data_IF_631552702484
#
_entry.id   IF_631552702484
#
_cell.length_a   1.000
_cell.length_b   1.000
_cell.length_c   1.000
_cell.angle_alpha   90.00
_cell.angle_beta   90.00
_cell.angle_gamma   90.00
#
_symmetry.space_group_name_H-M   'P 1'
#
loop_
_entity.id
_entity.type
_entity.pdbx_description
1 polymer ?
#
# COMPACT_ATOMS: atom_id res chain seq x y z
N UNK A 1 -7.89 -14.11 7.12
CA UNK A 1 -8.14 -12.87 6.56
C UNK A 1 -9.54 -12.54 5.52
N UNK A 2 -9.77 -11.59 5.86
CA UNK A 2 -10.95 -10.75 4.95
C UNK A 2 -10.75 -9.22 4.72
N UNK A 3 -10.23 -9.06 3.77
CA UNK A 3 -10.14 -7.68 3.12
C UNK A 3 -11.01 -6.80 2.40
N UNK A 4 -11.37 -5.51 2.12
CA UNK A 4 -12.08 -5.18 1.00
C UNK A 4 -10.66 -4.06 0.34
N UNK A 5 -10.58 -4.84 -1.27
CA UNK A 5 -9.49 -3.64 -1.26
C UNK A 5 -8.77 -4.52 -2.40
N UNK A 6 -7.60 -4.99 -2.77
CA UNK A 6 -6.32 -5.46 -3.92
C UNK A 6 -6.03 -6.33 -3.71
N UNK A 7 -5.86 -7.25 -3.92
CA UNK A 7 -4.58 -8.04 -4.45
C UNK A 7 -3.41 -7.50 -4.77
N UNK A 8 -2.44 -6.79 -4.18
CA UNK A 8 -0.91 -6.58 -4.29
C UNK A 8 -0.30 -6.99 -5.48
N UNK A 9 -0.38 -8.69 -4.83
CA UNK A 9 0.64 -9.26 -5.62
C UNK A 9 0.22 -10.11 -6.73
N UNK A 10 -0.43 -9.11 -7.06
CA UNK A 10 -1.06 -9.16 -8.98
C UNK A 10 -0.54 -8.52 -9.41
N UNK A 11 0.21 -7.10 -8.93
CA UNK A 11 1.34 -6.39 -9.51
C UNK A 11 2.14 -7.39 -10.31
N UNK A 12 2.36 -7.44 -11.69
CA UNK A 12 3.75 -8.16 -12.42
C UNK A 12 4.57 -7.50 -12.59
N UNK A 13 4.05 -6.02 -12.97
CA UNK A 13 5.02 -5.13 -13.36
C UNK A 13 4.58 -3.48 -12.81
N UNK A 14 6.03 -3.06 -12.08
CA UNK A 14 6.09 -1.59 -11.49
C UNK A 14 6.29 -1.16 -13.04
N UNK A 15 5.86 0.39 -13.06
CA UNK A 15 6.24 1.41 -13.87
C UNK A 15 6.94 2.35 -13.57
N UNK A 16 8.68 2.66 -13.22
CA UNK A 16 9.33 3.14 -12.46
C UNK A 16 8.99 4.38 -13.15
N UNK A 17 8.83 4.82 -14.36
CA UNK A 17 8.83 6.08 -14.33
C UNK A 17 7.53 6.67 -13.47
N UNK A 18 6.32 6.19 -13.81
CA UNK A 18 5.04 6.54 -12.88
C UNK A 18 5.47 6.53 -11.25
N UNK A 19 6.18 5.52 -11.12
CA UNK A 19 6.73 5.39 -9.68
C UNK A 19 7.75 6.71 -9.04
N UNK A 20 8.89 6.96 -9.81
CA UNK A 20 9.78 7.73 -9.69
C UNK A 20 9.14 9.24 -9.52
N UNK A 21 8.19 9.49 -10.88
CA UNK A 21 7.90 10.90 -10.87
C UNK A 21 6.53 10.88 -9.46
N UNK A 22 6.04 10.00 -9.02
CA UNK A 22 5.01 9.91 -7.43
C UNK A 22 6.24 10.07 -6.55
N UNK A 23 7.61 9.67 -6.21
CA UNK A 23 8.34 9.87 -5.00
C UNK A 23 8.92 11.03 -5.29
N UNK A 24 8.84 11.86 -6.05
CA UNK A 24 9.75 13.10 -6.45
C UNK A 24 8.32 13.89 -5.96
N UNK A 25 6.86 13.75 -6.24
CA UNK A 25 5.81 14.55 -5.36
C UNK A 25 6.07 14.04 -3.78
N UNK A 26 5.96 13.00 -3.57
CA UNK A 26 6.07 12.57 -1.95
C UNK A 26 6.56 13.46 -1.56
N UNK A 27 8.32 13.90 -1.70
CA UNK A 27 8.98 14.73 -0.70
C UNK A 27 8.85 15.97 -0.13
N UNK A 28 7.48 16.79 -0.74
CA UNK A 28 7.02 17.52 -0.49
C UNK A 28 5.71 17.00 0.24
N UNK A 29 5.05 16.23 0.34
CA UNK A 29 4.01 15.78 1.59
C UNK A 29 4.61 15.04 2.20
N UNK A 30 3.45 14.80 3.84
CA UNK A 30 3.65 13.42 4.76
C UNK A 30 4.03 12.79 5.05
N UNK A 31 4.64 11.94 3.58
CA UNK A 31 5.01 10.65 2.99
C UNK A 31 6.17 10.92 2.35
N UNK A 32 7.24 11.92 2.78
CA UNK A 32 8.82 12.55 2.39
C UNK A 32 9.62 11.77 2.81
N UNK A 33 9.12 11.22 4.03
CA UNK A 33 10.65 9.84 4.79
C UNK A 33 10.31 8.68 3.82
N UNK A 34 9.40 8.28 3.10
CA UNK A 34 9.23 7.32 2.07
C UNK A 34 10.52 7.61 1.31
N UNK A 35 9.96 8.88 0.45
CA UNK A 35 10.20 9.38 -0.54
C UNK A 35 12.18 9.26 -0.10
N UNK A 36 12.40 10.00 0.86
CA UNK A 36 13.62 10.12 1.04
C UNK A 36 14.44 8.65 1.43
N UNK A 37 14.03 7.93 1.88
CA UNK A 37 14.39 5.82 1.96
C UNK A 37 14.73 5.47 0.62
N UNK A 38 13.34 6.12 -0.50
CA UNK A 38 13.36 5.24 -1.86
C UNK A 38 14.68 5.85 -2.35
N UNK A 39 14.94 7.35 -2.46
CA UNK A 39 16.14 7.85 -2.99
C UNK A 39 17.62 7.49 -2.60
N UNK A 40 17.40 7.37 -1.37
CA UNK A 40 18.49 7.16 -0.96
C UNK A 40 19.03 5.22 -1.18
N UNK A 41 18.45 4.49 -1.23
CA UNK A 41 18.47 3.32 -1.59
C UNK A 41 18.77 3.42 -3.10
N UNK A 42 18.41 4.02 -3.79
CA UNK A 42 18.47 4.13 -5.78
C UNK A 42 19.86 4.00 -5.41
N UNK A 43 20.39 5.11 -4.95
CA UNK A 43 21.82 6.32 -5.02
C UNK A 43 22.77 5.39 -4.36
N UNK A 44 22.77 4.14 -3.56
CA UNK A 44 23.82 3.53 -2.69
C UNK A 44 23.81 2.21 -3.85
N UNK A 45 22.22 1.85 -3.95
CA UNK A 45 22.50 -0.11 -4.48
C UNK A 45 22.35 0.40 -5.85
N UNK A 46 21.95 1.10 -6.70
CA UNK A 46 21.37 1.40 -8.07
C UNK A 46 19.90 0.18 -8.35
N UNK A 47 19.20 0.18 -7.05
CA UNK A 47 18.17 -0.29 -7.45
C UNK A 47 17.01 -0.36 -7.54
N UNK A 48 15.94 -1.32 -8.67
CA UNK A 48 14.69 -0.26 -9.56
C UNK A 48 13.73 -0.18 -8.20
N UNK A 49 12.58 0.46 -8.59
CA UNK A 49 11.54 0.64 -7.62
C UNK A 49 10.80 -1.00 -7.07
N UNK A 50 10.92 -2.04 -7.82
CA UNK A 50 10.40 -3.58 -7.56
C UNK A 50 11.63 -4.05 -6.37
N UNK A 51 12.94 -3.25 -6.60
CA UNK A 51 13.94 -3.92 -5.01
C UNK A 51 14.23 -2.81 -4.08
N UNK A 52 13.33 -1.66 -4.16
CA UNK A 52 12.99 -0.73 -2.96
C UNK A 52 12.06 -1.63 -2.46
N UNK A 53 11.20 -1.69 -2.84
CA UNK A 53 9.58 -2.25 -2.53
C UNK A 53 10.16 -3.74 -1.67
N UNK A 54 10.68 -4.44 -2.33
CA UNK A 54 10.94 -5.62 -1.85
C UNK A 54 11.37 -5.68 -0.54
N UNK A 55 12.21 -4.63 -0.43
CA UNK A 55 13.11 -4.30 1.04
C UNK A 55 12.57 -3.80 1.81
N UNK A 56 11.10 -3.39 1.56
CA UNK A 56 10.42 -2.59 2.38
C UNK A 56 9.45 -2.67 3.66
N UNK A 57 10.02 -2.32 5.13
CA UNK A 57 9.53 -2.71 6.31
C UNK A 57 9.00 -1.51 6.79
N UNK A 58 7.71 -1.28 7.42
CA UNK A 58 6.98 -0.82 8.62
C UNK A 58 7.41 -0.83 9.52
N UNK A 59 7.98 -1.41 9.69
CA UNK A 59 8.84 -1.65 11.71
C UNK A 59 7.85 -2.40 12.36
N UNK A 60 6.33 -2.64 11.93
CA UNK A 60 5.75 -2.43 12.41
C UNK A 60 5.07 -4.45 12.25
N UNK A 61 5.73 -4.88 11.35
CA UNK A 61 5.65 -6.56 11.00
C UNK A 61 4.75 -6.27 9.15
N UNK A 62 4.50 -5.57 8.77
CA UNK A 62 4.35 -5.79 7.32
C UNK A 62 5.41 -5.57 6.22
N UNK A 63 5.72 -5.72 5.28
CA UNK A 63 6.65 -5.47 4.12
C UNK A 63 6.15 -5.71 3.31
N UNK A 64 6.96 -5.13 1.93
CA UNK A 64 6.96 -5.28 0.48
C UNK A 64 5.80 -3.90 0.09
N UNK A 65 5.20 -4.11 -1.23
CA UNK A 65 5.02 -3.49 -1.80
C UNK A 65 3.47 -2.55 -0.94
N UNK A 66 2.55 -3.68 -0.51
CA UNK A 66 1.51 -3.44 0.40
C UNK A 66 1.93 -2.71 1.57
N UNK A 67 2.54 -2.31 2.32
CA UNK A 67 3.13 -1.73 3.65
C UNK A 67 3.75 -0.33 3.11
N UNK A 68 4.71 -0.40 2.06
CA UNK A 68 4.66 0.84 1.74
C UNK A 68 3.60 1.71 0.98
N UNK A 69 2.87 1.27 0.37
CA UNK A 69 1.36 1.73 -0.16
C UNK A 69 0.37 2.10 0.69
N UNK A 70 0.79 1.38 1.99
CA UNK A 70 -0.44 1.62 3.08
C UNK A 70 0.28 2.73 3.83
N UNK A 71 1.65 2.87 4.59
CA UNK A 71 2.11 4.01 4.62
C UNK A 71 1.87 5.63 4.22
N UNK A 72 2.48 5.24 2.75
CA UNK A 72 2.16 6.69 1.84
C UNK A 72 0.55 7.03 2.22
N UNK A 73 -0.16 6.72 2.07
CA UNK A 73 -2.04 6.24 1.74
C UNK A 73 -2.29 7.07 2.88
N UNK A 74 -2.17 6.08 4.58
CA UNK A 74 -2.35 6.60 5.65
C UNK A 74 -1.45 8.26 6.14
N UNK A 75 -0.54 8.43 5.29
CA UNK A 75 0.73 10.15 5.99
C UNK A 75 -0.38 10.95 5.02
N UNK A 76 -0.87 10.52 3.49
CA UNK A 76 -1.22 11.98 3.12
C UNK A 76 -2.95 12.18 2.94
N UNK A 77 -3.49 10.98 3.10
CA UNK A 77 -4.92 10.85 3.37
C UNK A 77 -5.51 11.04 4.56
N UNK A 78 -5.21 11.10 5.52
CA UNK A 78 -4.98 10.78 7.14
C UNK A 78 -6.28 9.89 7.09
N UNK A 79 -6.13 8.61 6.68
CA UNK A 79 -6.93 7.20 6.98
C UNK A 79 -6.53 6.51 7.49
N UNK A 80 -7.02 5.18 8.14
CA UNK A 80 -6.13 3.96 8.06
C UNK A 80 -7.12 3.25 7.20
N UNK A 81 -5.34 2.55 6.62
CA UNK A 81 -5.79 1.54 5.99
C UNK A 81 -5.39 -0.26 6.41
N UNK A 82 -5.59 -1.09 6.11
CA UNK A 82 -5.21 -2.22 6.04
C UNK A 82 -4.21 -2.81 5.25
N UNK A 83 -3.03 -3.80 5.42
CA UNK A 83 -2.15 -4.68 4.87
C UNK A 83 -1.91 -5.76 5.45
N UNK A 84 -1.91 -7.02 4.75
CA UNK A 84 -1.43 -8.26 5.48
C UNK A 84 -0.80 -9.08 4.61
N UNK A 85 0.04 -10.70 4.35
CA UNK A 85 0.30 -11.49 3.74
C UNK A 85 0.31 -12.80 4.26
N UNK A 86 -0.74 -13.28 3.51
CA UNK A 86 -1.05 -14.91 3.55
C UNK A 86 -0.55 -15.47 2.48
N UNK A 87 0.53 -16.33 2.85
CA UNK A 87 1.02 -17.43 1.98
C UNK A 87 1.80 -16.43 1.02
N UNK A 88 2.81 -15.49 1.70
CA UNK A 88 3.49 -14.53 0.00
C UNK A 88 2.50 -13.86 -0.27
N UNK A 89 0.79 -13.80 -0.54
CA UNK A 89 0.54 -13.19 -1.29
C UNK A 89 -0.35 -11.27 -0.19
N UNK A 90 0.27 -10.72 -0.53
CA UNK A 90 0.26 -9.23 -0.23
C UNK A 90 -1.52 -8.79 -0.75
N UNK A 91 -2.10 -7.56 -0.11
CA UNK A 91 -2.86 -7.31 0.47
C UNK A 91 -3.16 -6.11 0.95
N UNK A 92 -3.92 -4.78 0.20
CA UNK A 92 -4.15 -3.90 0.57
C UNK A 92 -5.43 -3.34 0.69
N UNK A 93 -5.89 -2.67 1.89
CA UNK A 93 -7.62 -2.70 2.02
C UNK A 93 -8.00 -2.61 3.49
N UNK A 94 -9.40 -2.40 3.69
CA UNK A 94 -10.02 -2.36 4.93
C UNK A 94 -10.13 -3.54 4.80
N UNK A 95 -9.39 -4.09 5.87
CA UNK A 95 -9.69 -5.25 7.06
C UNK A 95 -11.17 -5.40 7.55
N UNK A 96 -11.86 -6.47 7.55
CA UNK A 96 -13.14 -6.55 8.42
C UNK A 96 -12.46 -6.10 9.88
N UNK A 97 -12.43 -5.47 10.66
CA UNK A 97 -12.01 -5.28 11.87
C UNK A 97 -13.58 -4.17 12.39
N UNK A 98 -13.72 -4.42 13.44
CA UNK A 98 -14.68 -3.74 14.95
C UNK A 98 -13.97 -1.95 14.41
N UNK A 99 -15.15 -1.30 14.21
CA UNK A 99 -15.26 0.31 13.89
C UNK A 99 -14.26 0.72 14.68
N UNK A 100 -14.25 0.64 16.00
CA UNK A 100 -13.33 1.14 16.70
C UNK A 100 -11.96 1.48 16.66
N UNK A 101 -11.56 0.65 16.08
CA UNK A 101 -10.12 0.50 15.23
C UNK A 101 -9.40 1.44 14.51
N UNK A 102 -10.65 2.08 13.55
CA UNK A 102 -10.43 3.04 12.35
C UNK A 102 -10.94 4.68 12.55
N UNK A 103 -9.99 5.07 12.51
CA UNK A 103 -10.15 6.91 12.83
C UNK A 103 -11.23 7.27 12.24
N UNK A 104 -11.99 8.19 12.28
CA UNK A 104 -13.18 9.04 12.84
C UNK A 104 -13.20 9.39 11.12
N UNK A 105 -12.32 9.63 10.04
CA UNK A 105 -12.47 9.98 8.31
C UNK A 105 -12.71 8.68 8.06
N UNK A 106 -12.03 7.99 8.02
CA UNK A 106 -12.12 6.47 7.65
C UNK A 106 -13.64 5.80 7.87
N UNK A 107 -13.96 5.92 9.38
CA UNK A 107 -15.18 5.05 9.04
C UNK A 107 -16.62 6.14 8.51
N UNK A 108 -16.15 7.23 8.46
CA UNK A 108 -17.55 8.64 7.31
C UNK A 108 -16.85 8.13 6.12
N UNK A 109 -16.29 7.49 5.51
CA UNK A 109 -15.94 7.25 4.12
C UNK A 109 -16.62 6.52 3.65
N UNK A 110 -17.62 6.96 1.99
CA UNK A 110 -18.10 6.34 1.12
C UNK A 110 -17.31 5.13 0.85
N UNK A 111 -17.69 4.58 -0.11
CA UNK A 111 -16.74 3.49 -0.25
C UNK A 111 -16.60 3.78 -1.93
N UNK A 112 -16.88 4.49 -2.56
CA UNK A 112 -16.40 4.84 -3.81
C UNK A 112 -16.14 5.88 -3.60
N UNK A 113 -14.83 6.57 -2.75
CA UNK A 113 -14.53 7.45 -2.37
C UNK A 113 -13.36 6.92 -1.67
N UNK A 114 -13.55 5.72 -1.30
CA UNK A 114 -12.47 5.00 -0.51
C UNK A 114 -11.35 4.14 -2.04
N UNK A 115 -12.27 3.94 -3.22
CA UNK A 115 -11.95 3.40 -4.68
C UNK A 115 -11.27 4.01 -5.24
N UNK A 116 -11.76 5.48 -4.60
CA UNK A 116 -11.21 6.23 -5.50
C UNK A 116 -9.30 6.80 -5.14
N UNK A 117 -9.38 6.54 -4.25
CA UNK A 117 -8.19 7.07 -3.45
C UNK A 117 -7.34 5.65 -3.56
N UNK A 118 -7.55 4.42 -3.21
CA UNK A 118 -6.87 3.37 -3.13
C UNK A 118 -6.25 2.91 -4.60
N UNK A 119 -7.33 3.17 -5.99
CA UNK A 119 -7.03 3.30 -7.56
C UNK A 119 -6.03 4.39 -7.53
N UNK A 120 -6.14 5.54 -7.31
CA UNK A 120 -5.29 6.82 -7.46
C UNK A 120 -3.81 6.29 -7.07
N UNK A 121 -3.69 5.60 -5.67
CA UNK A 121 -2.33 5.61 -5.35
C UNK A 121 -1.46 4.42 -6.07
N UNK A 122 -2.27 3.45 -6.70
CA UNK A 122 -2.15 1.81 -7.11
C UNK A 122 -1.40 2.75 -9.14
N UNK A 123 -2.42 3.56 -9.45
CA UNK A 123 -1.79 3.69 -10.04
C UNK A 123 -0.42 4.99 -10.87
N UNK A 124 -0.11 5.21 -9.58
CA UNK A 124 1.00 6.11 -9.58
C UNK A 124 1.98 4.70 -10.01
N UNK A 125 1.96 3.66 -9.24
CA UNK A 125 2.95 2.41 -9.58
C UNK A 125 2.85 1.60 -10.15
N UNK A 126 1.69 1.25 -11.15
CA UNK A 126 1.85 0.10 -12.35
C UNK A 126 0.65 0.77 -13.36
N UNK A 127 0.56 0.24 -14.24
CA UNK A 127 -0.52 0.33 -15.36
C UNK A 127 -1.35 -0.90 -15.19
N UNK A 128 -1.06 -2.00 -14.61
CA UNK A 128 -1.84 -3.25 -14.51
C UNK A 128 -2.82 -2.65 -13.86
N UNK A 129 -4.45 -3.05 -14.17
CA UNK A 129 -5.88 -2.64 -13.62
C UNK A 129 -5.85 -4.09 -12.15
N UNK A 130 -5.73 -3.39 -10.96
CA UNK A 130 -6.30 -4.69 -10.33
C UNK A 130 -8.07 -4.10 -9.75
N UNK A 131 -8.18 -5.64 -9.37
CA UNK A 131 -9.88 -5.90 -9.01
C UNK A 131 -9.69 -5.14 -7.29
N UNK A 132 -10.37 -4.13 -7.26
CA UNK A 132 -11.28 -3.94 -5.92
C UNK A 132 -12.51 -4.79 -5.54
N UNK A 133 -12.44 -5.67 -4.41
CA UNK A 133 -13.33 -6.57 -4.04
C UNK A 133 -13.18 -6.94 -2.65
N UNK A 134 -13.90 -7.98 -1.78
CA UNK A 134 -13.67 -8.65 -0.98
C UNK A 134 -12.95 -9.78 -1.11
N UNK A 135 -11.64 -10.00 -0.68
CA UNK A 135 -10.80 -10.70 -0.74
C UNK A 135 -10.46 -12.01 0.53
N UNK A 136 -10.57 -12.97 0.45
CA UNK A 136 -10.79 -13.59 1.69
C UNK A 136 -9.41 -15.00 1.11
N UNK A 137 -8.87 -15.08 2.62
CA UNK A 137 -8.06 -16.02 2.52
C UNK A 137 -7.78 -16.57 3.77
N UNK A 138 -7.88 -17.75 4.15
CA UNK A 138 -7.43 -18.64 4.80
C UNK A 138 -5.79 -18.66 5.83
N UNK A 139 -6.22 -17.26 6.88
CA UNK A 139 -4.71 -17.22 7.78
C UNK A 139 -4.84 -18.28 8.62
N UNK A 140 -3.94 -18.88 8.41
CA UNK A 140 -4.00 -20.51 9.01
C UNK A 140 -3.13 -19.94 10.35
N UNK A 141 -3.64 -19.03 10.75
CA UNK A 141 -3.63 -18.63 12.09
C UNK A 141 -4.41 -19.41 13.23
N UNK A 142 -4.73 -20.99 13.28
CA UNK A 142 -4.80 -21.90 14.10
C UNK A 142 -3.82 -21.47 15.38
N UNK A 143 -4.63 -20.94 16.50
CA UNK A 143 -3.69 -20.58 17.56
C UNK A 143 -3.62 -21.91 18.44
#
# INVERSE_FOLDING_TARGET
>A
MLIYGVKISDIKKYNEQKAERFFEILQKTNASNIAEKYFLDKTKNDGTFGDFLSNFDDGCGNYGAAACLKEIIENIEGINISCDTVDGVQYLGLSVDTPWYYNEKTRNMGQKKYEAILMKYISCVTDEKLEIKYWAANDDCDW
#
